data_IF_434547481920
#
_entry.id   IF_434547481920
#
_cell.length_a   1.000
_cell.length_b   1.000
_cell.length_c   1.000
_cell.angle_alpha   90.00
_cell.angle_beta   90.00
_cell.angle_gamma   90.00
#
_symmetry.space_group_name_H-M   'P 1'
#
loop_
_entity.id
_entity.type
_entity.pdbx_description
1 polymer ?
#
# COMPACT_ATOMS: atom_id res chain seq x y z
N UNK A 1 -5.50 2.75 -33.35
CA UNK A 1 -4.90 2.18 -31.99
C UNK A 1 -4.05 3.79 -32.18
N UNK A 2 -3.54 4.11 -30.71
CA UNK A 2 -3.01 4.69 -30.05
C UNK A 2 -1.59 4.29 -28.98
N UNK A 3 -0.59 5.35 -28.68
CA UNK A 3 -0.42 5.54 -28.03
C UNK A 3 -0.35 5.91 -26.98
N UNK A 4 0.10 5.13 -25.80
CA UNK A 4 -0.63 5.74 -24.19
C UNK A 4 0.80 5.59 -23.17
N UNK A 5 0.28 6.45 -22.26
CA UNK A 5 1.31 6.33 -21.08
C UNK A 5 0.47 6.25 -20.03
N UNK A 6 0.31 5.79 -18.61
CA UNK A 6 -0.10 5.18 -17.38
C UNK A 6 0.73 6.22 -16.33
N UNK A 7 0.35 7.15 -15.30
CA UNK A 7 0.11 7.82 -14.65
C UNK A 7 -0.94 7.21 -13.06
N UNK A 8 0.14 6.72 -11.82
CA UNK A 8 -1.17 7.07 -10.52
C UNK A 8 -0.57 8.24 -9.93
N UNK A 9 -1.73 8.13 -8.94
CA UNK A 9 -1.51 9.14 -7.87
C UNK A 9 -2.02 8.46 -6.29
N UNK A 10 -1.62 8.44 -5.15
CA UNK A 10 -2.18 7.85 -4.22
C UNK A 10 -1.66 6.72 -3.67
N UNK A 11 -2.27 5.79 -3.56
CA UNK A 11 -1.90 4.43 -2.46
C UNK A 11 -1.98 3.06 -3.69
N UNK A 12 -1.58 1.90 -2.99
CA UNK A 12 -1.08 0.61 -3.40
C UNK A 12 -2.46 0.09 -4.22
N UNK A 13 -3.77 1.00 -3.70
CA UNK A 13 -4.88 0.10 -4.10
C UNK A 13 -5.05 1.34 -5.35
N UNK A 14 -4.93 2.49 -5.64
CA UNK A 14 -4.82 3.67 -6.81
C UNK A 14 -3.99 2.86 -8.06
N UNK A 15 -2.73 2.48 -7.43
CA UNK A 15 -1.74 1.35 -8.04
C UNK A 15 -2.38 1.01 -9.11
N UNK A 16 -2.82 -0.19 -8.49
CA UNK A 16 -3.64 -1.53 -8.88
C UNK A 16 -4.70 -1.03 -9.56
N UNK A 17 -5.71 -0.44 -9.50
CA UNK A 17 -6.44 0.39 -10.32
C UNK A 17 -5.96 1.00 -11.40
N UNK A 18 -5.07 1.61 -11.98
CA UNK A 18 -4.36 2.02 -12.63
C UNK A 18 -3.91 0.79 -13.56
N UNK A 19 -3.45 0.41 -13.07
CA UNK A 19 -2.31 -1.22 -13.59
C UNK A 19 -3.94 -2.24 -14.05
N UNK A 20 -5.02 -2.48 -13.81
CA UNK A 20 -6.11 -2.55 -14.76
C UNK A 20 -7.18 -1.82 -15.89
N UNK A 21 -6.60 -0.38 -15.67
CA UNK A 21 -6.80 0.26 -16.70
C UNK A 21 -6.08 0.06 -17.97
N UNK A 22 -4.52 0.27 -17.34
CA UNK A 22 -3.43 -0.28 -18.19
C UNK A 22 -3.52 -1.78 -19.19
N UNK A 23 -4.02 -2.35 -18.31
CA UNK A 23 -4.23 -3.63 -18.71
C UNK A 23 -5.26 -4.08 -20.55
N UNK A 24 -6.69 -3.33 -20.02
CA UNK A 24 -7.60 -3.00 -21.11
C UNK A 24 -7.58 -2.51 -22.05
N UNK A 25 -6.30 -1.09 -22.19
CA UNK A 25 -5.95 -0.38 -22.49
C UNK A 25 -4.85 -1.18 -23.80
N UNK A 26 -4.00 -2.04 -23.34
CA UNK A 26 -3.50 -3.21 -24.03
C UNK A 26 -4.09 -4.14 -24.86
N UNK A 27 -5.42 -4.94 -24.35
CA UNK A 27 -6.02 -5.73 -24.57
C UNK A 27 -6.86 -5.20 -25.50
N UNK A 28 -7.07 -3.63 -25.54
CA UNK A 28 -7.74 -3.39 -26.59
C UNK A 28 -6.62 -3.01 -28.46
N UNK A 29 -6.01 -3.37 -27.91
CA UNK A 29 -4.54 -3.33 -29.15
C UNK A 29 -3.62 -1.68 -29.15
N UNK A 30 -3.94 -0.96 -27.82
CA UNK A 30 -3.06 0.14 -27.80
C UNK A 30 -1.70 -0.14 -27.31
N UNK A 31 -0.43 0.67 -27.83
CA UNK A 31 0.66 0.50 -27.68
C UNK A 31 1.62 1.53 -26.21
N UNK A 32 1.44 0.77 -25.26
CA UNK A 32 2.13 1.70 -24.42
C UNK A 32 3.63 1.89 -24.72
N UNK A 33 4.00 3.43 -24.31
CA UNK A 33 5.18 4.36 -24.89
C UNK A 33 5.37 5.34 -23.44
N UNK A 34 6.92 5.86 -23.95
CA UNK A 34 7.41 7.02 -22.70
C UNK A 34 6.23 7.93 -22.64
N UNK A 35 6.01 8.82 -21.65
CA UNK A 35 5.30 9.51 -21.42
C UNK A 35 5.08 10.89 -22.62
N UNK A 36 7.02 10.95 -23.09
CA UNK A 36 7.26 11.73 -23.98
C UNK A 36 6.40 11.86 -25.20
N UNK A 37 6.16 10.97 -25.31
CA UNK A 37 5.93 10.12 -27.02
C UNK A 37 4.06 9.66 -26.64
N UNK A 38 3.72 9.66 -25.72
CA UNK A 38 2.03 9.46 -25.70
C UNK A 38 1.27 10.00 -26.25
N UNK A 39 0.42 10.03 -27.24
CA UNK A 39 -0.72 11.02 -27.60
C UNK A 39 -1.81 10.91 -26.37
N UNK A 40 -1.92 9.69 -26.04
CA UNK A 40 -3.13 9.53 -24.79
C UNK A 40 -2.44 9.75 -23.60
N UNK A 41 -2.77 10.42 -22.61
CA UNK A 41 -2.14 10.08 -21.04
C UNK A 41 -3.29 9.58 -20.14
N UNK A 42 -3.12 8.55 -19.52
CA UNK A 42 -4.29 7.80 -18.76
C UNK A 42 -4.15 8.25 -16.85
N UNK A 43 -4.11 9.20 -16.26
CA UNK A 43 -4.18 9.63 -14.77
C UNK A 43 -5.40 8.99 -13.94
N UNK A 44 -4.56 8.35 -12.84
CA UNK A 44 -5.47 7.50 -11.66
C UNK A 44 -5.37 8.96 -10.52
N UNK A 45 -6.36 9.31 -10.03
CA UNK A 45 -6.26 10.86 -9.56
C UNK A 45 -6.86 10.38 -7.97
N UNK A 46 -6.24 10.57 -6.72
CA UNK A 46 -6.02 10.55 -5.57
C UNK A 46 -6.86 11.47 -4.93
N UNK A 47 -7.66 11.30 -3.86
CA UNK A 47 -8.23 12.41 -2.66
C UNK A 47 -8.17 12.27 -1.15
N UNK A 48 -7.15 11.27 -1.00
CA UNK A 48 -7.14 11.15 0.69
C UNK A 48 -6.86 12.24 1.73
N UNK A 49 -5.68 13.12 1.40
CA UNK A 49 -5.61 14.32 1.22
C UNK A 49 -5.45 15.56 0.39
N UNK A 50 -5.67 17.17 0.71
CA UNK A 50 -5.64 18.28 -0.10
C UNK A 50 -4.45 18.21 -0.75
N UNK A 51 -3.61 18.09 0.00
CA UNK A 51 -2.04 17.92 -1.02
C UNK A 51 -2.10 16.95 -2.28
N UNK A 52 -2.69 15.81 -2.09
CA UNK A 52 -2.76 14.71 -2.74
C UNK A 52 -3.97 15.51 -4.00
N UNK A 53 -4.80 15.78 -4.02
CA UNK A 53 -6.02 16.03 -4.82
C UNK A 53 -4.96 16.89 -5.63
N UNK A 54 -4.42 18.34 -4.70
CA UNK A 54 -3.75 19.53 -6.08
C UNK A 54 -2.99 18.49 -6.53
N UNK A 55 -2.05 17.57 -5.93
CA UNK A 55 -0.64 17.46 -6.93
C UNK A 55 -2.13 16.24 -8.45
N UNK A 56 -2.67 16.01 -8.06
CA UNK A 56 -3.88 15.23 -8.99
C UNK A 56 -3.88 15.96 -9.90
N UNK A 57 -4.71 17.25 -10.15
CA UNK A 57 -5.03 18.43 -10.68
C UNK A 57 -3.71 19.13 -11.83
N UNK A 58 -2.73 19.16 -10.72
CA UNK A 58 -1.05 19.22 -11.01
C UNK A 58 -0.52 18.79 -12.04
N UNK A 59 -1.02 17.15 -12.21
CA UNK A 59 -0.52 16.36 -13.16
C UNK A 59 -1.54 16.28 -14.19
N UNK A 60 -2.83 16.83 -14.73
CA UNK A 60 -3.95 16.75 -14.86
C UNK A 60 -3.52 17.67 -16.16
N UNK A 61 -3.12 19.01 -15.75
CA UNK A 61 -2.68 20.04 -15.91
C UNK A 61 -0.96 20.43 -16.67
N UNK A 62 -0.35 19.55 -16.59
CA UNK A 62 0.54 19.09 -16.98
C UNK A 62 0.62 18.45 -18.29
N UNK A 63 0.22 17.05 -18.15
CA UNK A 63 -0.54 16.38 -19.65
C UNK A 63 -1.00 17.19 -20.35
N UNK A 64 -1.86 17.71 -20.22
CA UNK A 64 -2.82 18.50 -21.14
C UNK A 64 -2.01 19.87 -21.94
N UNK A 65 -0.76 19.63 -21.83
CA UNK A 65 0.18 20.54 -22.48
C UNK A 65 0.73 19.75 -23.62
N UNK A 66 0.68 18.26 -23.37
CA UNK A 66 1.74 17.38 -24.44
C UNK A 66 0.85 16.47 -25.33
N UNK A 67 -0.17 15.77 -24.50
CA UNK A 67 -1.23 15.14 -24.77
C UNK A 67 -1.61 15.46 -25.70
N UNK A 68 -2.58 14.36 -26.50
CA UNK A 68 -3.84 14.62 -27.73
C UNK A 68 -5.56 14.56 -26.79
N UNK A 69 -4.59 13.68 -26.11
CA UNK A 69 -6.22 13.31 -25.19
C UNK A 69 -6.06 12.92 -23.61
N UNK A 70 -6.40 13.63 -22.82
CA UNK A 70 -6.10 12.90 -21.16
C UNK A 70 -6.97 12.35 -20.53
N UNK A 71 -7.03 11.23 -20.18
CA UNK A 71 -8.03 9.86 -19.63
C UNK A 71 -7.93 10.51 -17.96
N UNK A 72 -8.59 10.55 -16.95
CA UNK A 72 -8.63 10.98 -15.49
C UNK A 72 -9.67 10.01 -14.91
N UNK A 73 -9.19 9.47 -14.03
CA UNK A 73 -10.01 8.74 -13.42
C UNK A 73 -9.63 8.24 -11.38
N UNK A 74 -10.03 7.98 -10.84
CA UNK A 74 -9.78 7.51 -9.63
C UNK A 74 -10.75 8.55 -8.25
N UNK A 75 -9.99 8.24 -7.00
CA UNK A 75 -10.64 8.88 -6.11
C UNK A 75 -11.35 10.13 -5.57
N UNK A 76 -10.67 11.19 -6.78
CA UNK A 76 -10.68 12.67 -7.03
C UNK A 76 -12.05 12.66 -7.93
N UNK A 77 -11.32 12.52 -9.16
CA UNK A 77 -12.81 11.93 -10.14
C UNK A 77 -13.83 11.30 -9.48
N UNK A 78 -14.11 10.52 -8.96
CA UNK A 78 -15.46 10.04 -8.08
C UNK A 78 -15.83 10.88 -6.74
N UNK A 79 -15.20 11.94 -6.73
CA UNK A 79 -15.37 12.73 -5.29
C UNK A 79 -16.08 13.97 -6.28
N UNK A 80 -15.46 14.57 -7.04
CA UNK A 80 -15.82 15.55 -8.34
C UNK A 80 -15.31 15.19 -9.48
N UNK A 81 -15.62 14.97 -10.98
CA UNK A 81 -15.17 14.99 -11.52
C UNK A 81 -14.92 16.45 -12.80
N UNK A 82 -16.43 17.32 -12.48
CA UNK A 82 -16.34 18.73 -12.87
C UNK A 82 -14.70 19.09 -12.51
N UNK A 83 -13.91 19.44 -11.33
CA UNK A 83 -12.60 19.57 -11.25
C UNK A 83 -11.82 19.43 -11.98
N UNK A 84 -11.84 18.32 -12.80
CA UNK A 84 -10.62 17.65 -13.85
C UNK A 84 -11.46 18.27 -15.24
N UNK A 85 -12.84 17.80 -15.61
CA UNK A 85 -13.34 18.30 -16.86
C UNK A 85 -13.46 19.73 -17.41
N UNK A 86 -13.36 20.40 -16.51
CA UNK A 86 -13.40 21.72 -16.84
C UNK A 86 -11.48 22.29 -17.36
N UNK A 87 -10.90 21.79 -16.64
CA UNK A 87 -9.39 22.48 -16.71
C UNK A 87 -9.03 22.42 -18.44
N UNK A 88 -9.65 21.76 -19.32
CA UNK A 88 -9.37 21.49 -20.86
C UNK A 88 -10.26 20.50 -21.37
N UNK A 89 -10.59 21.06 -22.08
CA UNK A 89 -11.68 20.34 -23.74
C UNK A 89 -11.24 18.98 -23.90
N UNK A 90 -10.01 18.48 -23.92
CA UNK A 90 -9.57 17.05 -24.06
C UNK A 90 -9.07 16.29 -22.82
N UNK A 91 -9.40 16.62 -22.11
CA UNK A 91 -9.72 16.09 -20.93
C UNK A 91 -11.48 14.96 -20.55
N UNK A 92 -10.94 13.70 -20.29
CA UNK A 92 -12.16 13.15 -20.49
C UNK A 92 -12.10 11.95 -19.16
N UNK A 93 -13.08 12.30 -18.23
CA UNK A 93 -13.25 11.97 -17.17
C UNK A 93 -14.27 10.71 -16.54
N UNK A 94 -13.71 9.45 -15.66
CA UNK A 94 -14.53 8.16 -16.06
C UNK A 94 -14.86 8.15 -14.51
N UNK A 95 -15.87 7.68 -14.13
CA UNK A 95 -15.88 7.49 -12.57
C UNK A 95 -16.44 6.47 -12.63
N UNK A 96 -16.38 5.68 -10.94
CA UNK A 96 -17.09 4.27 -11.28
C UNK A 96 -15.73 3.48 -10.34
N UNK A 97 -15.73 2.45 -10.57
CA UNK A 97 -14.77 1.02 -9.95
C UNK A 97 -14.25 1.02 -10.51
N UNK A 98 -12.50 0.41 -10.44
CA UNK A 98 -11.89 0.33 -11.60
C UNK A 98 -12.19 -0.35 -12.73
N UNK A 99 -13.05 -1.31 -12.71
CA UNK A 99 -14.09 -2.35 -13.38
C UNK A 99 -14.70 -1.95 -14.64
N UNK A 100 -15.36 -0.72 -13.91
CA UNK A 100 -16.48 0.37 -14.69
C UNK A 100 -15.33 0.88 -15.75
N UNK A 101 -14.39 2.04 -15.27
CA UNK A 101 -13.55 2.01 -15.19
C UNK A 101 -12.68 1.89 -16.92
N UNK A 102 -12.39 0.16 -16.46
CA UNK A 102 -11.41 -0.72 -17.11
C UNK A 102 -12.37 -0.64 -18.88
N UNK A 103 -13.32 -1.30 -18.30
CA UNK A 103 -14.37 -1.16 -19.53
C UNK A 103 -14.61 -0.19 -20.22
N UNK A 104 -15.07 0.82 -19.86
CA UNK A 104 -15.20 1.97 -20.13
C UNK A 104 -13.79 2.41 -21.26
N UNK A 105 -12.78 2.57 -20.86
CA UNK A 105 -11.07 2.13 -21.40
C UNK A 105 -11.13 2.11 -22.53
N UNK A 106 -11.22 0.23 -22.38
CA UNK A 106 -10.93 -0.42 -23.16
C UNK A 106 -11.40 -0.70 -24.53
N UNK A 107 -12.85 -0.44 -24.59
CA UNK A 107 -14.37 -0.70 -25.09
C UNK A 107 -14.17 -2.31 -24.83
N UNK A 108 -16.27 -2.48 -24.61
CA UNK A 108 -16.08 -3.63 -23.90
C UNK A 108 -15.45 -5.09 -25.09
N UNK A 109 -14.35 -5.36 -24.71
CA UNK A 109 -13.25 -6.84 -24.86
C UNK A 109 -14.00 -7.37 -24.10
N UNK A 110 -14.19 -9.09 -24.56
CA UNK A 110 -14.57 -10.01 -24.63
C UNK A 110 -13.23 -10.71 -23.66
N UNK A 111 -12.50 -10.52 -22.26
CA UNK A 111 -11.13 -10.95 -21.68
C UNK A 111 -11.20 -12.21 -22.33
N UNK A 112 -11.33 -12.60 -22.89
CA UNK A 112 -10.76 -14.50 -23.45
C UNK A 112 -9.45 -14.32 -24.62
N UNK A 113 -9.18 -13.05 -25.43
CA UNK A 113 -7.92 -13.05 -25.97
C UNK A 113 -6.78 -13.52 -25.78
N UNK A 114 -5.87 -13.92 -25.69
CA UNK A 114 -4.39 -14.51 -25.80
C UNK A 114 -3.45 -13.38 -25.81
N UNK A 115 -3.26 -12.60 -24.75
CA UNK A 115 -2.43 -11.43 -24.63
C UNK A 115 -0.85 -11.63 -24.40
N UNK A 116 -0.58 -12.91 -25.33
CA UNK A 116 1.47 -13.53 -24.84
C UNK A 116 2.33 -12.61 -25.63
N UNK A 117 1.61 -12.02 -26.69
CA UNK A 117 2.94 -11.97 -27.94
C UNK A 117 3.22 -10.17 -27.86
N UNK A 118 2.87 -9.52 -27.01
CA UNK A 118 3.49 -7.80 -27.22
C UNK A 118 4.03 -7.41 -26.22
N UNK A 119 4.57 -7.99 -25.23
CA UNK A 119 5.29 -7.62 -24.16
C UNK A 119 6.66 -7.08 -24.27
N UNK A 120 6.98 -5.84 -24.68
CA UNK A 120 8.31 -5.29 -24.77
C UNK A 120 8.96 -5.32 -23.54
N UNK A 121 10.48 -6.35 -23.88
CA UNK A 121 10.93 -6.51 -22.64
C UNK A 121 11.30 -5.81 -21.32
N UNK A 122 11.07 -4.38 -21.56
CA UNK A 122 10.94 -3.54 -20.44
C UNK A 122 10.37 -3.41 -19.24
N UNK A 123 9.55 -4.65 -18.71
CA UNK A 123 8.38 -4.39 -17.84
C UNK A 123 8.89 -5.17 -17.03
N UNK A 124 9.67 -5.59 -17.00
CA UNK A 124 10.24 -6.91 -15.05
C UNK A 124 10.71 -5.51 -13.92
N UNK A 125 10.11 -4.55 -14.11
CA UNK A 125 11.09 -3.60 -13.74
C UNK A 125 10.87 -3.62 -12.11
N UNK A 126 9.77 -4.39 -11.64
CA UNK A 126 9.44 -4.02 -10.09
C UNK A 126 9.95 -5.47 -9.05
N UNK A 127 10.49 -5.79 -8.43
CA UNK A 127 10.19 -7.55 -7.47
C UNK A 127 9.14 -7.76 -6.97
N UNK A 128 7.79 -6.47 -6.58
CA UNK A 128 6.51 -6.49 -5.92
C UNK A 128 5.60 -6.36 -6.87
N UNK A 129 4.77 -7.48 -6.69
CA UNK A 129 3.28 -7.37 -7.66
C UNK A 129 2.17 -7.08 -6.33
N UNK A 130 2.14 -5.97 -6.75
CA UNK A 130 0.04 -5.40 -6.13
C UNK A 130 -0.94 -5.72 -6.46
N UNK A 131 -1.63 -7.01 -5.56
CA UNK A 131 -2.70 -7.42 -6.21
C UNK A 131 -4.13 -6.85 -4.63
N UNK A 132 -4.84 -6.31 -5.99
CA UNK A 132 -5.94 -5.33 -5.04
C UNK A 132 -6.69 -7.03 -4.60
N UNK A 133 -7.28 -6.85 -3.69
CA UNK A 133 -8.33 -8.17 -3.17
C UNK A 133 -9.42 -7.66 -2.49
N UNK A 134 -9.62 -6.96 -2.03
CA UNK A 134 -10.35 -5.87 -1.31
C UNK A 134 -10.35 -4.28 -1.62
N UNK A 135 -11.98 -3.51 -1.58
CA UNK A 135 -12.08 -2.12 -2.24
C UNK A 135 -13.08 -1.92 -1.23
N UNK A 136 -13.47 -0.52 -1.37
CA UNK A 136 -14.39 -0.44 0.04
C UNK A 136 -14.28 -0.19 0.95
N UNK A 137 -14.81 0.19 2.12
CA UNK A 137 -14.80 -0.02 3.31
C UNK A 137 -15.98 0.96 4.43
N UNK A 138 -16.41 -0.17 5.22
CA UNK A 138 -18.32 0.26 5.86
C UNK A 138 -17.33 0.68 7.59
N UNK A 139 -16.24 1.02 7.87
CA UNK A 139 -16.13 1.47 9.39
C UNK A 139 -16.43 2.93 9.49
N UNK A 140 -16.10 3.54 8.47
CA UNK A 140 -17.11 5.35 8.81
C UNK A 140 -16.29 5.93 9.49
N UNK A 141 -14.80 5.70 9.90
CA UNK A 141 -13.92 6.65 10.12
C UNK A 141 -14.54 8.31 10.17
N UNK A 142 -14.90 9.11 11.28
CA UNK A 142 -15.24 10.20 11.12
C UNK A 142 -14.51 11.13 10.05
N UNK A 143 -12.50 10.89 9.67
CA UNK A 143 -11.86 11.61 8.77
C UNK A 143 -11.88 11.42 7.75
N UNK A 144 -12.33 9.83 7.24
CA UNK A 144 -12.45 9.42 6.04
C UNK A 144 -13.34 9.37 5.03
N UNK A 145 -13.02 9.95 3.73
CA UNK A 145 -13.80 10.00 2.64
C UNK A 145 -14.20 9.08 1.88
N UNK A 146 -13.63 7.89 2.09
CA UNK A 146 -13.34 6.41 1.15
C UNK A 146 -14.46 6.14 1.04
N UNK A 147 -15.55 5.74 2.25
CA UNK A 147 -16.88 5.51 1.41
C UNK A 147 -17.61 6.13 0.97
N UNK A 148 -17.52 7.71 0.59
CA UNK A 148 -18.09 8.16 -0.44
C UNK A 148 -17.72 7.84 -1.98
N UNK A 149 -15.87 7.60 -2.29
CA UNK A 149 -15.29 8.16 -2.99
C UNK A 149 -15.35 6.47 -3.86
N UNK A 150 -15.40 5.42 -2.77
CA UNK A 150 -15.36 3.75 -3.09
C UNK A 150 -16.29 2.87 -2.85
N UNK A 151 -17.16 3.76 -2.07
CA UNK A 151 -18.70 2.52 -1.69
C UNK A 151 -17.94 1.76 -0.54
N UNK A 152 -19.40 1.36 -0.19
CA UNK A 152 -19.08 -0.38 0.93
C UNK A 152 -17.99 -1.11 0.26
N UNK A 153 -17.98 -2.13 1.74
CA UNK A 153 -17.21 -2.74 1.54
C UNK A 153 -17.23 -3.99 0.72
N UNK A 154 -15.81 -4.82 -0.23
CA UNK A 154 -16.19 -5.71 -1.04
C UNK A 154 -15.03 -6.60 -1.41
N UNK A 155 -15.36 -7.82 -1.63
CA UNK A 155 -13.82 -8.56 -1.26
C UNK A 155 -14.25 -9.53 -3.11
N UNK A 156 -13.01 -9.24 -3.21
CA UNK A 156 -12.83 -10.01 -5.05
C UNK A 156 -13.24 -11.40 -4.40
N UNK A 157 -13.45 -12.53 -5.40
CA UNK A 157 -13.15 -13.77 -5.45
C UNK A 157 -11.75 -14.40 -5.61
N UNK A 158 -11.68 -15.15 -4.77
CA UNK A 158 -10.17 -15.74 -4.92
C UNK A 158 -9.68 -16.41 -5.54
N UNK A 159 -10.93 -16.52 -6.74
CA UNK A 159 -10.19 -17.42 -7.92
C UNK A 159 -9.82 -16.64 -8.58
N UNK A 160 -9.87 -15.05 -8.95
CA UNK A 160 -9.60 -13.65 -9.59
C UNK A 160 -8.50 -13.05 -8.93
N UNK A 161 -8.25 -13.69 -7.66
CA UNK A 161 -6.73 -13.27 -7.21
C UNK A 161 -5.76 -14.04 -7.06
N UNK A 162 -6.03 -15.40 -7.56
CA UNK A 162 -5.12 -16.29 -7.50
C UNK A 162 -4.64 -16.68 -9.11
N UNK A 163 -5.79 -15.93 -10.05
CA UNK A 163 -5.69 -15.30 -11.48
C UNK A 163 -4.28 -14.13 -11.78
N UNK A 164 -4.48 -13.17 -10.77
CA UNK A 164 -3.68 -12.27 -11.13
C UNK A 164 -2.26 -12.32 -10.21
N UNK A 165 -2.30 -13.13 -9.22
CA UNK A 165 -0.88 -13.40 -8.94
C UNK A 165 -0.39 -14.31 -9.54
N UNK A 166 -1.08 -15.53 -10.14
CA UNK A 166 0.24 -16.28 -11.53
C UNK A 166 0.09 -15.39 -12.41
N UNK A 167 -0.38 -14.36 -12.75
CA UNK A 167 0.06 -13.34 -14.06
C UNK A 167 1.13 -12.54 -13.28
N UNK A 168 0.77 -11.93 -11.95
CA UNK A 168 1.93 -11.34 -11.50
C UNK A 168 3.60 -12.27 -11.50
N UNK A 169 3.47 -13.14 -10.77
CA UNK A 169 4.73 -14.09 -10.68
C UNK A 169 5.23 -14.38 -12.61
N UNK A 170 4.14 -14.62 -13.42
CA UNK A 170 4.68 -15.11 -14.22
C UNK A 170 5.60 -13.57 -15.12
N UNK A 171 5.18 -12.31 -14.65
CA UNK A 171 6.00 -11.33 -15.23
C UNK A 171 7.47 -11.15 -14.12
N UNK A 172 7.79 -11.80 -13.44
CA UNK A 172 8.86 -11.54 -12.81
C UNK A 172 8.88 -11.02 -10.96
N UNK A 173 7.42 -10.73 -10.71
CA UNK A 173 7.08 -10.45 -9.43
C UNK A 173 6.82 -11.56 -8.53
N UNK A 174 8.01 -12.20 -8.04
CA UNK A 174 7.98 -13.07 -7.07
C UNK A 174 7.37 -12.82 -5.48
N UNK A 175 7.29 -11.44 -5.01
CA UNK A 175 6.17 -10.91 -3.79
C UNK A 175 5.32 -10.46 -4.21
N UNK A 176 4.14 -10.97 -3.60
CA UNK A 176 2.92 -11.01 -3.45
C UNK A 176 2.69 -10.00 -2.39
N UNK A 177 2.00 -8.52 -2.55
CA UNK A 177 1.57 -7.61 -1.52
C UNK A 177 0.07 -7.73 -1.77
N UNK A 178 -0.71 -8.31 -1.00
CA UNK A 178 -2.00 -8.65 -0.86
C UNK A 178 -2.50 -6.72 -0.70
N UNK A 179 -3.56 -6.64 -1.52
CA UNK A 179 -3.67 -4.49 -0.71
C UNK A 179 -5.01 -4.59 -1.12
N UNK A 180 -6.09 -3.45 -0.55
CA UNK A 180 -7.24 -3.21 -0.23
C UNK A 180 -7.42 -1.75 0.66
N UNK A 181 -8.85 -1.36 0.81
CA UNK A 181 -8.94 -0.42 1.67
C UNK A 181 -8.38 -0.76 3.56
N UNK A 182 -9.71 -2.00 3.28
CA UNK A 182 -9.86 -2.46 4.92
C UNK A 182 -9.93 -4.31 4.10
N UNK A 183 -8.28 -4.76 3.89
CA UNK A 183 -7.92 -5.87 3.55
C UNK A 183 -8.43 -7.18 4.59
N UNK A 184 -8.24 -6.74 6.24
CA UNK A 184 -8.70 -7.64 6.99
C UNK A 184 -10.52 -7.77 6.88
N UNK A 185 -11.14 -7.25 6.01
CA UNK A 185 -12.82 -7.32 6.02
C UNK A 185 -12.60 -8.42 4.55
N UNK A 186 -11.67 -8.39 4.08
CA UNK A 186 -11.55 -9.61 2.96
C UNK A 186 -12.75 -11.46 3.79
N UNK A 187 -13.90 -11.47 2.53
CA UNK A 187 -14.80 -12.39 3.14
C UNK A 187 -14.87 -12.36 1.37
N UNK A 188 -14.43 -13.90 1.12
CA UNK A 188 -14.44 -14.67 -0.60
C UNK A 188 -16.01 -14.87 -0.85
N UNK A 189 -16.35 -14.08 -1.68
CA UNK A 189 -18.04 -14.22 -1.90
C UNK A 189 -18.66 -15.11 -2.30
N UNK A 190 -17.58 -16.20 -3.06
CA UNK A 190 -17.96 -17.93 -3.55
C UNK A 190 -17.74 -18.98 -2.72
N UNK A 191 -16.28 -18.87 -1.57
CA UNK A 191 -16.71 -19.81 -0.71
C UNK A 191 -15.95 -19.45 0.27
N UNK A 192 -16.11 -18.38 1.38
CA UNK A 192 -16.68 -17.64 2.56
C UNK A 192 -15.01 -17.28 2.91
N UNK A 193 -14.11 -18.11 2.21
CA UNK A 193 -12.61 -18.18 2.55
C UNK A 193 -12.41 -16.49 3.28
N UNK A 194 -11.80 -16.52 4.98
CA UNK A 194 -11.28 -15.34 5.42
C UNK A 194 -9.36 -14.97 4.93
N UNK A 195 -9.32 -13.69 5.18
CA UNK A 195 -7.77 -13.48 4.43
C UNK A 195 -7.11 -14.22 4.88
N UNK A 196 -6.50 -14.55 6.17
CA UNK A 196 -5.54 -15.57 6.63
C UNK A 196 -5.31 -17.06 5.35
N UNK A 197 -6.85 -17.17 5.37
CA UNK A 197 -7.21 -18.92 4.48
C UNK A 197 -6.65 -18.33 3.26
N UNK A 198 -7.07 -17.09 2.34
CA UNK A 198 -7.06 -16.55 0.67
C UNK A 198 -4.89 -16.59 0.76
N UNK A 199 -4.50 -16.01 2.10
CA UNK A 199 -2.65 -15.92 1.95
C UNK A 199 -2.10 -16.87 2.00
N UNK A 200 -2.99 -18.35 2.45
CA UNK A 200 -2.33 -19.15 2.18
C UNK A 200 -2.08 -20.14 0.80
N UNK A 201 -3.49 -19.66 -0.02
CA UNK A 201 -3.48 -20.19 -1.11
C UNK A 201 -2.85 -19.48 -2.01
N UNK A 202 -2.65 -17.60 -1.70
CA UNK A 202 -1.56 -17.51 -2.79
C UNK A 202 -0.18 -17.68 -2.43
N UNK A 203 0.33 -18.57 -1.23
CA UNK A 203 1.43 -18.80 -0.65
C UNK A 203 1.80 -20.13 -1.25
N UNK A 204 0.62 -21.02 -1.82
CA UNK A 204 0.85 -21.81 -2.53
C UNK A 204 1.05 -21.75 -4.18
N UNK A 205 0.44 -20.41 -4.45
CA UNK A 205 1.09 -20.38 -5.85
C UNK A 205 2.32 -20.66 -6.40
N UNK A 206 2.74 -21.26 -7.23
CA UNK A 206 4.00 -21.90 -7.63
C UNK A 206 5.12 -20.38 -8.57
N UNK A 207 6.17 -20.25 -7.88
CA UNK A 207 6.83 -18.94 -8.21
C UNK A 207 6.02 -17.95 -7.56
N UNK A 208 5.54 -17.76 -6.39
CA UNK A 208 5.41 -17.17 -5.15
C UNK A 208 6.50 -17.53 -4.24
N UNK A 209 7.08 -16.61 -3.53
CA UNK A 209 8.73 -16.42 -2.70
C UNK A 209 7.92 -15.84 -1.37
N UNK A 210 7.24 -14.73 -1.92
CA UNK A 210 6.78 -13.88 -0.99
C UNK A 210 5.35 -13.50 -0.70
N UNK A 211 4.60 -13.63 0.32
CA UNK A 211 3.04 -12.59 0.45
C UNK A 211 3.18 -11.74 1.93
N UNK A 212 2.28 -10.87 1.14
CA UNK A 212 2.99 -9.69 2.42
C UNK A 212 1.22 -8.72 2.27
N UNK A 213 1.08 -8.52 3.45
CA UNK A 213 -0.32 -7.29 3.59
C UNK A 213 0.42 -6.04 3.19
N UNK A 214 -0.49 -5.02 2.39
CA UNK A 214 -0.06 -3.64 2.73
C UNK A 214 -0.58 -2.95 3.97
N UNK A 215 -1.58 -3.30 4.75
CA UNK A 215 -1.93 -2.55 5.68
C UNK A 215 -3.24 -3.85 6.04
N UNK A 216 -3.38 -3.38 7.54
CA UNK A 216 -4.67 -4.44 8.26
C UNK A 216 -5.49 -3.56 9.47
N UNK A 217 -6.20 -3.56 9.54
CA UNK A 217 -6.79 -3.17 11.10
C UNK A 217 -6.51 -3.58 11.92
N UNK A 218 -6.51 -2.73 13.38
CA UNK A 218 -6.21 -4.38 14.51
C UNK A 218 -7.38 -5.17 15.14
N UNK A 219 -8.48 -4.71 14.82
CA UNK A 219 -10.02 -5.23 14.73
C UNK A 219 -9.98 -6.67 13.82
N UNK A 220 -9.11 -6.51 12.81
CA UNK A 220 -9.01 -7.59 12.00
C UNK A 220 -8.11 -8.90 11.86
N UNK A 221 -7.12 -8.30 12.91
CA UNK A 221 -5.96 -9.30 13.34
C UNK A 221 -6.93 -10.70 13.69
N UNK A 222 -7.83 -11.31 12.76
CA UNK A 222 -8.57 -12.52 12.91
C UNK A 222 -7.24 -13.65 13.30
N UNK A 223 -8.18 -15.27 14.34
CA UNK A 223 -6.98 -15.82 13.94
C UNK A 223 -7.04 -16.36 13.07
N UNK A 224 -7.58 -16.75 12.09
CA UNK A 224 -7.20 -16.75 10.31
C UNK A 224 -6.03 -16.30 9.59
N UNK A 225 -5.94 -15.04 10.42
CA UNK A 225 -4.73 -14.26 9.94
C UNK A 225 -3.42 -14.61 11.06
N UNK A 226 -3.28 -14.72 11.74
CA UNK A 226 -2.66 -15.48 13.20
C UNK A 226 -2.58 -16.79 12.89
N UNK A 227 -2.97 -17.66 12.32
CA UNK A 227 -2.41 -18.92 11.94
C UNK A 227 -1.53 -18.94 10.62
N UNK A 228 -2.25 -17.90 9.59
CA UNK A 228 -1.59 -17.86 8.19
C UNK A 228 0.07 -17.28 8.72
N UNK A 229 0.47 -16.10 9.61
CA UNK A 229 1.45 -15.75 9.68
C UNK A 229 2.41 -16.46 10.60
N UNK A 230 2.03 -18.00 11.51
CA UNK A 230 2.47 -18.24 12.15
C UNK A 230 3.07 -19.74 11.72
N UNK A 231 2.39 -20.62 10.58
CA UNK A 231 2.52 -21.97 9.91
C UNK A 231 3.00 -21.68 8.74
N UNK A 232 3.08 -20.67 7.79
CA UNK A 232 3.24 -20.45 6.27
C UNK A 232 4.34 -19.90 6.12
N UNK A 233 5.89 -20.11 5.76
CA UNK A 233 7.04 -18.85 5.46
C UNK A 233 7.02 -18.63 4.81
N UNK A 234 6.83 -18.38 3.87
CA UNK A 234 6.02 -17.62 2.77
C UNK A 234 5.64 -16.44 3.11
N UNK A 235 4.49 -16.48 3.87
CA UNK A 235 3.68 -15.56 4.36
C UNK A 235 4.68 -14.09 5.50
N UNK A 236 4.64 -13.05 4.70
CA UNK A 236 5.70 -12.46 5.64
C UNK A 236 5.54 -11.83 6.99
N UNK A 237 6.86 -12.22 8.18
CA UNK A 237 6.27 -11.63 9.54
C UNK A 237 6.30 -10.24 10.12
N UNK A 238 5.59 -9.54 8.97
CA UNK A 238 5.02 -7.92 8.67
C UNK A 238 3.89 -7.62 9.04
N UNK A 239 3.15 -7.02 9.74
CA UNK A 239 2.27 -6.33 9.90
C UNK A 239 2.45 -4.26 9.97
N UNK A 240 1.34 -4.29 8.75
CA UNK A 240 0.85 -2.83 9.19
C UNK A 240 -0.03 -2.31 9.68
N UNK A 241 -0.28 -1.70 11.03
CA UNK A 241 -2.00 -1.97 11.67
C UNK A 241 -1.24 -0.63 12.07
N UNK A 242 -2.42 0.18 11.35
CA UNK A 242 -2.70 1.55 11.92
C UNK A 242 -3.24 1.94 12.94
N UNK A 243 -2.91 2.77 14.10
CA UNK A 243 -3.13 2.94 14.92
C UNK A 243 -4.14 4.29 15.43
N UNK A 244 -3.38 5.08 14.60
CA UNK A 244 -4.23 6.21 14.06
C UNK A 244 -4.29 7.18 15.26
N UNK A 245 -4.31 6.86 16.71
CA UNK A 245 -3.94 7.71 17.77
C UNK A 245 -3.90 6.76 19.04
N UNK A 246 -3.36 6.70 19.91
CA UNK A 246 -2.99 6.15 21.51
C UNK A 246 -3.58 6.95 22.15
N UNK A 247 -4.98 7.67 22.18
CA UNK A 247 -5.86 8.18 23.11
C UNK A 247 -7.19 8.13 22.93
N UNK A 248 -7.58 7.32 23.73
CA UNK A 248 -9.20 7.12 23.70
C UNK A 248 -10.23 7.91 23.27
N UNK A 249 -10.10 9.02 23.69
CA UNK A 249 -11.12 10.60 23.44
C UNK A 249 -10.67 10.47 21.98
N UNK A 250 -9.58 10.87 21.45
CA UNK A 250 -9.53 10.85 20.22
C UNK A 250 -9.43 9.66 19.40
N UNK A 251 -9.27 8.83 19.62
CA UNK A 251 -10.08 7.42 18.83
C UNK A 251 -11.42 7.17 18.57
N UNK A 252 -12.32 7.88 19.82
CA UNK A 252 -13.68 8.02 19.52
C UNK A 252 -13.91 8.85 18.75
N UNK A 253 -13.66 9.73 19.28
CA UNK A 253 -13.35 10.86 18.23
C UNK A 253 -13.60 11.03 16.42
N UNK A 254 -12.44 10.18 16.45
CA UNK A 254 -12.16 9.91 14.69
C UNK A 254 -12.89 8.48 14.57
N UNK A 255 -14.17 7.81 15.36
CA UNK A 255 -15.09 6.71 14.73
C UNK A 255 -14.68 5.44 14.81
N UNK A 256 -13.01 5.55 15.79
CA UNK A 256 -12.68 4.01 16.17
C UNK A 256 -13.12 2.99 16.73
N UNK A 257 -13.19 1.82 16.68
CA UNK A 257 -13.86 0.49 16.64
C UNK A 257 -13.22 -0.15 18.23
N UNK A 258 -12.40 0.43 18.94
CA UNK A 258 -11.27 0.00 19.50
C UNK A 258 -10.28 1.06 20.20
N UNK A 259 -10.12 0.63 21.78
CA UNK A 259 -9.06 1.49 22.32
C UNK A 259 -8.25 1.47 22.46
N UNK A 260 -7.04 2.34 23.09
CA UNK A 260 -5.63 2.32 23.37
C UNK A 260 -5.10 0.61 24.27
N UNK A 261 -6.24 -0.20 25.02
CA UNK A 261 -5.44 -1.06 25.70
C UNK A 261 -5.71 -2.67 24.70
N UNK A 262 -7.02 -1.91 23.56
CA UNK A 262 -7.52 -3.06 22.81
C UNK A 262 -6.96 -3.52 21.74
N UNK A 263 -5.87 -1.80 21.02
CA UNK A 263 -5.22 -2.27 20.47
C UNK A 263 -3.67 -2.95 20.75
N UNK A 264 -3.41 -2.69 22.29
CA UNK A 264 -2.10 -3.57 22.78
C UNK A 264 -2.51 -4.79 22.96
N UNK A 265 -3.58 -5.26 23.57
CA UNK A 265 -3.77 -6.43 23.69
C UNK A 265 -3.76 -7.29 22.36
N UNK A 266 -4.32 -6.47 21.24
CA UNK A 266 -4.07 -7.67 20.26
C UNK A 266 -2.59 -7.59 19.71
N UNK A 267 -1.91 -6.78 19.31
CA UNK A 267 -0.77 -6.78 19.13
C UNK A 267 0.21 -7.96 20.65
N UNK A 268 -0.32 -7.79 21.20
CA UNK A 268 0.64 -8.78 22.69
C UNK A 268 0.30 -10.30 21.66
N UNK A 269 -1.09 -10.49 21.59
CA UNK A 269 -1.79 -12.02 21.09
C UNK A 269 -0.94 -12.05 19.45
N UNK A 270 -0.65 -11.46 18.89
CA UNK A 270 -0.07 -11.52 17.49
C UNK A 270 1.54 -11.81 17.81
N UNK A 271 2.24 -10.83 18.90
CA UNK A 271 3.43 -11.47 19.03
C UNK A 271 3.65 -12.74 19.96
N UNK A 272 2.55 -13.15 20.61
CA UNK A 272 2.54 -14.58 21.57
C UNK A 272 2.45 -15.66 20.07
N UNK A 273 1.48 -15.55 18.66
CA UNK A 273 1.59 -16.25 18.20
C UNK A 273 2.77 -16.44 16.94
N UNK A 274 3.40 -14.89 16.72
CA UNK A 274 4.63 -14.96 16.12
C UNK A 274 5.69 -14.25 16.56
N UNK A 275 6.22 -14.73 17.20
CA UNK A 275 7.35 -13.82 17.89
C UNK A 275 8.57 -12.67 17.62
N UNK A 276 8.71 -13.24 16.09
CA UNK A 276 9.69 -12.45 15.25
C UNK A 276 8.84 -11.65 14.12
N UNK A 277 7.70 -11.36 14.49
CA UNK A 277 6.68 -10.25 13.65
C UNK A 277 7.38 -8.71 13.65
N UNK A 278 7.48 -7.70 12.53
CA UNK A 278 7.69 -6.79 12.60
C UNK A 278 6.39 -5.97 12.70
N UNK A 279 6.05 -5.13 13.21
CA UNK A 279 4.84 -4.09 13.20
C UNK A 279 5.16 -2.75 12.96
N UNK A 280 4.54 -2.05 12.29
CA UNK A 280 4.50 -0.73 11.73
C UNK A 280 3.35 -0.45 11.87
N UNK A 281 3.01 1.14 11.69
CA UNK A 281 2.04 1.63 11.77
C UNK A 281 1.22 3.24 11.50
N UNK A 282 0.31 3.49 10.95
CA UNK A 282 -0.17 5.08 10.80
C UNK A 282 -0.56 5.77 11.84
N UNK A 283 -0.08 6.99 12.21
CA UNK A 283 -0.62 8.02 13.12
C UNK A 283 -1.16 9.36 12.63
N UNK A 284 -2.18 9.61 13.07
CA UNK A 284 -2.63 11.00 12.52
C UNK A 284 -2.59 11.82 13.34
N UNK A 285 -1.34 12.95 13.31
CA UNK A 285 -1.48 14.20 14.31
C UNK A 285 -2.04 15.14 14.07
N UNK A 286 -2.58 15.74 14.81
CA UNK A 286 -3.58 17.45 14.86
C UNK A 286 -4.91 16.80 14.79
N UNK A 287 -5.33 15.87 14.66
CA UNK A 287 -6.94 15.78 14.71
C UNK A 287 -7.53 16.67 15.69
N UNK A 288 -8.47 17.16 15.32
CA UNK A 288 -9.27 18.69 16.14
C UNK A 288 -9.40 18.73 17.43
N UNK A 289 -9.89 17.65 18.14
CA UNK A 289 -9.06 16.68 19.53
C UNK A 289 -8.19 16.56 20.20
N UNK A 290 -7.10 16.35 19.26
CA UNK A 290 -6.01 15.73 20.04
C UNK A 290 -5.00 17.40 20.96
N UNK A 291 -5.22 16.95 21.65
CA UNK A 291 -4.36 18.27 23.19
C UNK A 291 -2.91 17.73 23.26
N UNK A 292 -2.07 18.70 23.74
CA UNK A 292 -0.95 17.90 23.91
C UNK A 292 -0.70 16.48 24.53
N UNK A 293 -1.16 16.02 25.97
CA UNK A 293 -1.29 15.11 26.44
C UNK A 293 -1.98 13.57 25.59
N UNK A 294 -2.49 14.12 25.01
CA UNK A 294 -3.12 12.54 24.49
C UNK A 294 -2.16 12.61 23.33
N UNK A 295 -1.60 13.17 22.91
CA UNK A 295 -0.62 13.17 21.69
C UNK A 295 0.95 12.52 22.94
N UNK A 296 1.01 12.73 23.98
CA UNK A 296 2.54 12.08 24.88
C UNK A 296 1.28 10.44 25.14
N UNK A 297 0.16 10.46 25.55
CA UNK A 297 -0.42 9.06 25.46
C UNK A 297 -0.28 8.31 24.24
N UNK A 298 -0.34 8.96 22.80
CA UNK A 298 0.31 8.41 21.41
C UNK A 298 1.66 7.98 21.69
N UNK A 299 2.97 8.72 22.06
CA UNK A 299 3.92 8.15 22.20
C UNK A 299 4.16 7.15 22.95
N UNK A 300 3.61 6.71 24.47
CA UNK A 300 3.17 6.27 25.10
C UNK A 300 2.81 4.92 24.67
N UNK A 301 1.95 4.63 23.95
CA UNK A 301 1.15 3.25 23.26
C UNK A 301 2.47 2.73 22.34
N UNK A 302 3.01 3.54 21.43
CA UNK A 302 4.10 3.54 20.49
C UNK A 302 5.41 2.58 21.08
N UNK A 303 5.35 3.09 22.19
CA UNK A 303 6.49 2.08 23.06
C UNK A 303 6.42 1.16 23.36
N UNK A 304 4.88 0.82 24.30
CA UNK A 304 3.92 -0.32 25.12
C UNK A 304 4.37 -1.42 23.83
N UNK A 305 3.68 -0.88 22.28
CA UNK A 305 3.45 -2.01 21.36
C UNK A 305 4.63 -2.22 20.70
N UNK A 306 5.94 -1.82 20.77
CA UNK A 306 6.86 -2.26 20.32
C UNK A 306 7.05 -1.23 18.92
N UNK A 307 6.41 -0.53 18.19
CA UNK A 307 6.52 -0.05 16.80
C UNK A 307 8.09 -0.35 16.47
N UNK A 308 7.98 -0.35 15.56
CA UNK A 308 9.47 -0.25 15.06
C UNK A 308 9.52 1.25 13.80
N UNK A 309 8.48 1.53 12.94
CA UNK A 309 8.01 2.51 12.27
C UNK A 309 6.68 2.83 12.37
N UNK A 310 7.11 4.40 12.15
CA UNK A 310 5.71 4.86 11.94
C UNK A 310 5.38 6.15 11.14
N UNK A 311 4.27 6.04 10.09
CA UNK A 311 4.19 7.05 8.96
C UNK A 311 2.89 7.95 9.70
N UNK A 312 3.64 9.11 10.00
CA UNK A 312 3.16 10.16 10.93
C UNK A 312 2.35 11.28 9.56
N UNK A 313 0.91 11.24 9.54
CA UNK A 313 -0.02 12.11 9.14
C UNK A 313 -0.39 13.19 9.74
N UNK A 314 -0.07 14.53 8.89
CA UNK A 314 -1.30 15.68 10.08
C UNK A 314 -2.38 15.29 9.04
N UNK A 315 -3.16 15.88 10.25
CA UNK A 315 -4.95 15.94 9.97
C UNK A 315 -5.13 16.64 9.09
N UNK A 316 -6.16 16.43 7.96
CA UNK A 316 -6.05 17.20 6.70
C UNK A 316 -7.70 17.40 6.43
N UNK A 317 -8.27 18.37 6.85
CA UNK A 317 -9.85 18.47 6.58
C UNK A 317 -10.54 17.91 5.48
N UNK A 318 -11.47 17.19 5.16
CA UNK A 318 -12.05 16.75 3.83
C UNK A 318 -13.23 17.42 4.05
N UNK A 319 -13.61 18.11 2.92
CA UNK A 319 -15.45 18.82 2.73
C UNK A 319 -16.35 17.03 2.99
N UNK A 320 -17.20 17.07 3.80
CA UNK A 320 -18.39 16.43 3.83
C UNK A 320 -17.76 14.76 4.43
N UNK A 321 -16.81 15.06 5.35
CA UNK A 321 -16.60 14.19 6.46
C UNK A 321 -17.30 14.55 7.98
N UNK A 322 -17.35 13.70 8.88
CA UNK A 322 -17.77 13.87 10.14
C UNK A 322 -16.96 15.06 11.34
N UNK A 323 -15.58 14.45 11.08
CA UNK A 323 -14.05 15.49 11.12
C UNK A 323 -14.30 16.58 10.22
N UNK A 324 -14.79 16.95 9.84
CA UNK A 324 -14.97 18.46 8.98
C UNK A 324 -15.80 19.60 9.76
N UNK A 325 -16.86 19.10 10.78
CA UNK A 325 -17.82 20.03 11.29
C UNK A 325 -17.11 20.13 12.73
N UNK A 326 -16.08 19.46 13.25
CA UNK A 326 -15.24 19.45 14.21
C UNK A 326 -14.06 20.97 13.96
N UNK A 327 -13.68 21.51 12.99
CA UNK A 327 -13.22 22.41 12.15
C UNK A 327 -11.31 21.97 12.45
N UNK A 328 -10.64 22.54 11.92
CA UNK A 328 -8.75 22.51 12.07
C UNK A 328 -8.53 23.30 13.05
N UNK A 329 -8.76 22.59 14.37
CA UNK A 329 -7.97 23.51 15.38
C UNK A 329 -6.53 23.59 15.83
N UNK A 330 -5.66 22.67 15.16
CA UNK A 330 -4.22 22.73 15.67
C UNK A 330 -3.40 23.50 14.78
N UNK A 331 -2.32 24.26 14.85
CA UNK A 331 -2.01 24.85 13.68
C UNK A 331 -0.86 23.87 13.07
N UNK A 332 -1.04 24.08 11.85
CA UNK A 332 0.20 24.15 11.45
C UNK A 332 1.37 22.95 11.49
N UNK A 333 2.33 24.24 12.07
CA UNK A 333 3.53 24.13 13.09
C UNK A 333 3.48 23.13 13.66
N UNK A 334 2.33 22.97 14.84
CA UNK A 334 2.37 22.23 16.04
C UNK A 334 2.18 20.50 15.27
N UNK A 335 1.31 20.79 14.30
CA UNK A 335 1.16 19.14 13.52
C UNK A 335 2.91 18.57 12.62
N UNK A 336 3.31 19.91 12.17
CA UNK A 336 5.15 19.19 11.93
C UNK A 336 5.76 19.19 13.04
N UNK A 337 5.14 19.92 14.10
CA UNK A 337 6.50 19.30 15.48
C UNK A 337 6.13 17.81 15.71
N UNK A 338 4.75 17.49 16.03
CA UNK A 338 4.48 16.35 16.13
C UNK A 338 4.83 15.24 15.39
N UNK A 339 4.66 15.53 14.44
CA UNK A 339 5.10 14.63 13.35
C UNK A 339 6.13 13.82 13.17
N UNK A 340 7.27 15.50 13.54
CA UNK A 340 8.87 14.94 13.79
C UNK A 340 9.17 14.52 14.87
N UNK A 341 8.36 14.84 16.21
CA UNK A 341 8.76 14.18 17.13
C UNK A 341 8.31 12.29 17.19
N UNK A 342 6.88 12.23 16.41
CA UNK A 342 6.84 10.61 16.32
C UNK A 342 7.63 9.73 15.68
N UNK A 343 8.22 10.63 14.34
CA UNK A 343 9.15 9.30 13.86
C UNK A 343 10.77 9.73 14.38
N UNK A 344 10.77 10.33 15.23
CA UNK A 344 12.35 10.88 16.26
C UNK A 344 12.04 9.04 17.32
N UNK A 345 10.62 9.43 17.89
CA UNK A 345 10.65 8.47 19.19
C UNK A 345 10.40 6.63 18.52
N UNK A 346 9.16 6.70 17.15
CA UNK A 346 9.55 5.21 16.34
C UNK A 346 11.35 5.21 15.89
N UNK A 347 12.22 5.89 15.59
CA UNK A 347 13.20 5.99 15.11
C UNK A 347 14.01 4.91 16.18
N UNK A 348 13.89 4.61 17.34
CA UNK A 348 14.49 4.44 18.78
C UNK A 348 14.25 3.26 18.71
N UNK A 349 13.36 2.52 18.23
CA UNK A 349 12.57 1.25 18.78
C UNK A 349 13.58 0.83 17.09
N UNK A 350 13.16 1.43 15.78
CA UNK A 350 13.34 0.74 14.95
C UNK A 350 15.21 0.52 14.87
N UNK A 351 16.06 0.99 15.98
CA UNK A 351 17.49 1.45 15.53
C UNK A 351 17.72 -0.31 16.51
N UNK A 352 17.17 0.14 18.20
CA UNK A 352 16.72 -1.21 18.71
C UNK A 352 16.58 -2.51 17.72
N UNK A 353 15.34 -3.01 16.92
CA UNK A 353 15.05 -3.67 16.21
C UNK A 353 16.15 -4.17 15.19
N UNK A 354 16.76 -3.24 14.38
CA UNK A 354 17.77 -3.67 13.48
C UNK A 354 18.89 -4.04 14.27
N UNK A 355 19.50 -3.76 15.27
CA UNK A 355 20.54 -3.62 16.03
C UNK A 355 20.02 -5.33 16.75
N UNK A 356 19.57 -5.68 16.87
CA UNK A 356 19.03 -7.18 17.41
C UNK A 356 19.38 -8.14 16.18
N UNK A 357 19.67 -7.88 14.92
CA UNK A 357 19.92 -8.84 13.80
C UNK A 357 21.00 -8.91 13.68
N UNK A 358 21.91 -8.11 14.18
CA UNK A 358 23.36 -7.51 14.19
C UNK A 358 24.04 -9.26 14.46
N UNK A 359 24.62 -9.52 13.01
CA UNK A 359 25.93 -11.11 13.59
C UNK A 359 24.89 -12.38 12.97
N UNK A 360 23.55 -12.25 12.61
CA UNK A 360 22.77 -13.12 12.12
C UNK A 360 22.74 -13.12 11.06
N UNK A 361 21.48 -14.43 10.45
CA UNK A 361 21.55 -14.71 9.26
C UNK A 361 20.14 -14.41 9.07
N UNK A 362 19.65 -13.89 7.53
CA UNK A 362 18.53 -13.50 7.38
C UNK A 362 19.14 -13.67 5.47
N UNK A 363 17.42 -14.30 5.05
CA UNK A 363 17.26 -13.99 3.58
C UNK A 363 16.45 -12.49 3.14
N UNK A 364 17.01 -12.21 1.81
CA UNK A 364 16.74 -10.73 1.54
C UNK A 364 16.31 -10.54 0.48
N UNK A 365 15.46 -10.22 -0.03
CA UNK A 365 14.75 -9.98 -1.51
C UNK A 365 15.08 -9.03 -2.17
N UNK A 366 15.88 -9.11 -3.06
CA UNK A 366 16.91 -7.98 -3.49
C UNK A 366 15.42 -7.11 -4.82
N UNK A 367 15.79 -5.89 -4.56
CA UNK A 367 14.89 -4.97 -4.79
C UNK A 367 15.20 -3.71 -5.97
N UNK A 368 16.49 -3.05 -5.78
CA UNK A 368 17.21 -2.51 -6.71
C UNK A 368 18.72 -2.98 -6.57
N UNK A 369 19.05 -2.51 -7.86
CA UNK A 369 20.57 -3.52 -8.26
C UNK A 369 20.95 -2.10 -8.72
N UNK A 370 22.06 -1.71 -8.07
CA UNK A 370 22.90 -0.46 -8.37
C UNK A 370 24.51 -0.56 -8.78
N UNK A 371 25.17 0.14 -9.89
CA UNK A 371 26.58 -0.41 -9.88
C UNK A 371 27.49 0.14 -8.62
N UNK A 372 26.68 1.13 -7.84
CA UNK A 372 27.72 1.63 -6.02
C UNK A 372 27.25 0.01 -5.43
N UNK A 373 25.66 0.08 -4.94
CA UNK A 373 25.26 -0.76 -4.10
C UNK A 373 23.87 -1.77 -4.49
N UNK A 374 23.42 -2.80 -4.01
CA UNK A 374 22.21 -3.36 -4.14
C UNK A 374 21.29 -3.28 -2.85
N UNK A 375 20.10 -2.81 -2.76
CA UNK A 375 19.20 -3.20 -1.76
C UNK A 375 18.12 -3.79 -1.88
N UNK A 376 17.81 -4.13 -0.80
CA UNK A 376 17.03 -5.12 -0.65
C UNK A 376 16.13 -5.08 0.65
N UNK A 377 15.19 -6.33 1.18
CA UNK A 377 14.35 -6.09 2.58
C UNK A 377 14.57 -7.73 2.67
N UNK A 378 14.77 -8.00 4.20
CA UNK A 378 14.14 -9.19 5.19
C UNK A 378 12.36 -9.53 4.67
N UNK A 379 12.28 -11.07 4.96
CA UNK A 379 10.89 -11.07 5.43
C UNK A 379 10.11 -9.95 6.56
N UNK A 380 10.69 -9.74 7.33
CA UNK A 380 9.87 -8.46 8.28
C UNK A 380 10.21 -7.08 7.87
N UNK A 381 10.25 -6.96 6.92
CA UNK A 381 10.52 -5.63 6.20
C UNK A 381 11.68 -4.81 6.69
N UNK A 382 12.82 -5.45 7.40
CA UNK A 382 13.77 -4.52 7.33
C UNK A 382 15.09 -4.20 5.94
N UNK A 383 15.42 -2.90 6.02
CA UNK A 383 16.06 -2.61 4.73
C UNK A 383 17.43 -3.55 4.99
N UNK A 384 18.06 -4.04 3.81
CA UNK A 384 19.51 -4.58 4.06
C UNK A 384 19.72 -4.05 2.29
N UNK A 385 21.32 -3.65 2.84
CA UNK A 385 21.97 -2.87 1.91
C UNK A 385 23.24 -4.12 1.72
N UNK A 386 23.64 -4.36 0.58
CA UNK A 386 24.45 -5.29 -0.15
C UNK A 386 25.35 -4.59 -0.99
N UNK A 387 26.65 -5.69 -1.34
CA UNK A 387 27.88 -4.93 -2.14
C UNK A 387 26.95 -5.30 -3.61
N UNK A 388 27.52 -4.40 -4.41
CA UNK A 388 27.29 -4.42 -6.04
C UNK A 388 27.46 -5.67 -6.35
N UNK A 389 26.75 -6.17 -7.56
CA UNK A 389 26.58 -7.57 -8.03
C UNK A 389 26.30 -8.85 -7.42
N UNK A 390 25.65 -8.55 -6.31
CA UNK A 390 25.15 -9.23 -5.03
C UNK A 390 24.16 -10.58 -5.36
N UNK A 391 23.40 -10.07 -6.45
CA UNK A 391 22.39 -10.63 -6.87
C UNK A 391 21.66 -9.93 -8.06
N UNK A 392 20.75 -11.53 -8.77
CA UNK A 392 19.67 -10.13 -9.57
C UNK A 392 18.22 -9.21 -8.90
N UNK A 393 17.72 -8.58 -9.46
CA UNK A 393 16.50 -7.72 -9.15
C UNK A 393 15.63 -9.36 -8.94
N UNK A 394 14.71 -9.41 -7.73
CA UNK A 394 13.71 -10.28 -7.59
C UNK A 394 14.42 -11.33 -6.92
N UNK A 395 15.92 -12.00 -7.07
CA UNK A 395 16.34 -12.84 -5.89
C UNK A 395 16.42 -12.94 -4.54
N UNK A 396 16.65 -13.93 -4.44
CA UNK A 396 16.01 -14.09 -2.68
C UNK A 396 17.28 -14.92 -2.26
N UNK A 397 18.33 -13.96 -1.51
CA UNK A 397 19.88 -14.29 -1.06
C UNK A 397 19.92 -13.98 0.52
N UNK A 398 21.08 -15.36 0.79
CA UNK A 398 20.83 -15.19 1.92
C UNK A 398 22.06 -14.07 2.40
N UNK A 399 22.03 -13.32 4.01
CA UNK A 399 23.10 -12.92 3.91
C UNK A 399 23.37 -12.76 5.55
N UNK A 400 24.80 -12.15 5.68
CA UNK A 400 25.25 -11.77 7.26
C UNK A 400 24.60 -10.70 7.53
N UNK A 401 24.34 -10.03 8.58
CA UNK A 401 24.12 -8.76 9.48
C UNK A 401 25.23 -8.02 9.68
N UNK A 402 26.23 -6.91 9.12
CA UNK A 402 27.11 -6.74 9.60
C UNK A 402 27.21 -5.34 10.97
N UNK A 403 26.50 -4.48 10.12
CA UNK A 403 26.38 -3.26 10.53
C UNK A 403 25.04 -2.31 10.45
N UNK A 404 24.69 -1.51 11.56
CA UNK A 404 23.64 -0.42 11.32
C UNK A 404 24.22 0.42 10.15
N UNK A 405 23.39 0.63 8.64
CA UNK A 405 23.61 1.80 8.22
C UNK A 405 22.28 2.19 7.57
N UNK A 406 22.20 3.96 7.90
CA UNK A 406 21.19 4.86 7.47
C UNK A 406 19.81 3.99 7.75
N UNK A 407 18.78 4.16 7.43
CA UNK A 407 17.70 3.22 7.54
C UNK A 407 17.32 1.89 7.64
N UNK A 408 18.35 1.10 7.44
CA UNK A 408 18.80 -0.40 7.27
C UNK A 408 19.88 -0.90 7.79
N UNK A 409 20.03 -2.11 7.07
CA UNK A 409 21.67 -3.08 7.49
C UNK A 409 22.79 -2.92 6.32
N UNK A 410 24.09 -2.74 6.94
CA UNK A 410 24.89 -3.33 5.70
C UNK A 410 24.94 -4.67 5.94
N UNK A 411 25.01 -5.65 4.64
CA UNK A 411 25.06 -7.18 5.10
C UNK A 411 26.32 -7.77 3.98
N UNK A 412 26.75 -8.65 4.40
CA UNK A 412 27.58 -9.19 3.35
C UNK A 412 27.08 -10.53 3.09
N UNK A 413 26.91 -11.16 1.67
CA UNK A 413 26.29 -12.33 1.30
C UNK A 413 27.17 -13.45 1.74
N UNK A 414 25.96 -14.58 1.93
CA UNK A 414 25.82 -15.62 2.88
C UNK A 414 25.67 -16.97 2.35
N UNK A 415 26.65 -17.56 1.29
CA UNK A 415 26.07 -18.47 0.46
C UNK A 415 25.62 -19.80 0.99
N UNK A 416 26.21 -20.26 2.30
CA UNK A 416 25.66 -21.27 3.02
C UNK A 416 23.58 -21.50 3.05
N UNK A 417 22.98 -20.54 3.21
CA UNK A 417 21.72 -20.06 3.33
C UNK A 417 20.73 -20.36 1.92
N UNK A 418 21.59 -20.56 0.76
CA UNK A 418 20.89 -20.82 -0.74
C UNK A 418 19.82 -21.93 -0.45
#
# INVERSE_FOLDING_TARGET
MSTFAVKFLGCKVSQADAMQARRALLAAGHLEVPESDAELHVINTCCITREAEGKSRQSVSRSVRTAREVYVSGCAVNLNAAQFAELDSRVRTFTGTADDVSAAMGGCVDLEHDVSSRQTAEQATRTRGFVKVQDGCDCHCAYCIIPTVRGGARSRPARAVLDEVRRRVGQGQPETVMTGISVGDYRDPERGLELGELMMEVAQVPGVERVRLSSVEVIHVKDSLLTALATEDKICPHLHVPMQSGDDEVLQAMGRHYNAAEYLERIEQLRAAVPHVNVTTDVIVGFPTESREAFRRTLGLIDAAEITRVHAFSYSPRPGTAADALGDQVPAEEKKLRSRELRGHAEVRSRHHRAARLGGVEQVLVDKVADTQCTGYTADYTRCYLPPAAARRGELVGVRCEELHADGIRCALYPELQ
#
